data_IF_813123111457
#
_entry.id   IF_813123111457
#
_cell.length_a   1.000
_cell.length_b   1.000
_cell.length_c   1.000
_cell.angle_alpha   90.00
_cell.angle_beta   90.00
_cell.angle_gamma   90.00
#
_symmetry.space_group_name_H-M   'P 1'
#
loop_
_entity.id
_entity.type
_entity.pdbx_description
1 polymer ?
#
# COMPACT_ATOMS: atom_id res chain seq x y z
N UNK A 1 -9.26 -9.03 17.33
CA UNK A 1 -8.57 -8.28 16.90
C UNK A 1 -8.56 -7.07 18.70
N UNK A 2 -7.32 -6.80 18.95
CA UNK A 2 -7.62 -5.43 20.37
C UNK A 2 -8.43 -4.13 19.29
N UNK A 3 -9.34 -3.64 20.13
CA UNK A 3 -10.03 -2.89 20.14
C UNK A 3 -9.55 -1.32 19.80
N UNK A 4 -8.78 -1.16 18.54
CA UNK A 4 -8.09 -0.40 18.54
C UNK A 4 -6.42 -0.75 17.37
N UNK A 5 -6.94 -1.78 17.34
CA UNK A 5 -6.25 -3.16 16.42
C UNK A 5 -5.92 -1.92 14.83
N UNK A 6 -4.59 -1.89 14.23
CA UNK A 6 -4.77 -1.43 13.03
C UNK A 6 -3.84 -2.51 11.94
N UNK A 7 -4.57 -2.47 11.11
CA UNK A 7 -4.27 -3.70 9.83
C UNK A 7 -2.92 -3.02 8.90
N UNK A 8 -2.16 -3.84 8.35
CA UNK A 8 -1.69 -2.84 7.53
C UNK A 8 -1.21 -4.16 6.11
N UNK A 9 -1.38 -3.64 5.10
CA UNK A 9 -1.32 -4.63 3.60
C UNK A 9 -0.15 -3.69 2.78
N UNK A 10 -0.04 -4.27 2.30
CA UNK A 10 0.95 -4.06 0.59
C UNK A 10 0.05 -5.21 -0.63
N UNK A 11 -0.37 -3.84 -1.11
CA UNK A 11 -1.26 -4.54 -2.81
C UNK A 11 0.24 -4.12 -4.07
N UNK A 12 0.22 -5.17 -4.87
CA UNK A 12 1.06 -4.58 -5.79
C UNK A 12 0.31 -4.90 -7.07
N UNK A 13 -1.24 -5.22 -6.95
CA UNK A 13 -1.74 -5.06 -8.26
C UNK A 13 -3.49 -4.59 -7.24
N UNK A 14 -4.03 -3.68 -8.56
CA UNK A 14 -5.44 -3.39 -8.00
C UNK A 14 -6.63 -4.07 -7.69
N UNK A 15 -6.60 -5.35 -8.11
CA UNK A 15 -7.65 -6.30 -7.78
C UNK A 15 -7.72 -6.43 -6.79
N UNK A 16 -6.81 -6.76 -6.29
CA UNK A 16 -5.75 -7.35 -4.51
C UNK A 16 -6.40 -6.09 -3.45
N UNK A 17 -6.03 -5.00 -4.17
CA UNK A 17 -6.20 -3.89 -3.14
C UNK A 17 -7.50 -3.92 -3.28
N UNK A 18 -8.51 -3.72 -4.64
CA UNK A 18 -9.68 -3.36 -4.55
C UNK A 18 -10.62 -4.37 -3.14
N UNK A 19 -10.34 -5.83 -3.75
CA UNK A 19 -11.05 -7.06 -2.37
C UNK A 19 -10.48 -6.41 -1.38
N UNK A 20 -9.32 -6.41 -0.51
CA UNK A 20 -9.25 -5.81 0.92
C UNK A 20 -9.99 -4.61 1.53
N UNK A 21 -9.87 -3.80 0.55
CA UNK A 21 -10.85 -1.99 0.65
C UNK A 21 -12.01 -2.74 0.74
N UNK A 22 -12.25 -3.29 0.05
CA UNK A 22 -14.40 -3.64 -0.10
C UNK A 22 -14.68 -4.36 1.13
N UNK A 23 -13.70 -5.38 1.37
CA UNK A 23 -13.91 -6.72 2.78
C UNK A 23 -13.90 -5.62 3.63
N UNK A 24 -12.85 -4.84 4.24
CA UNK A 24 -12.89 -3.75 5.48
C UNK A 24 -13.79 -2.58 5.51
N UNK A 25 -14.45 -2.01 4.54
CA UNK A 25 -15.16 -1.59 4.93
C UNK A 25 -16.32 -1.61 4.58
N UNK A 26 -17.16 -3.29 4.04
CA UNK A 26 -18.17 -3.96 4.62
C UNK A 26 -17.98 -4.17 6.05
N UNK A 27 -17.28 -4.21 6.96
CA UNK A 27 -17.08 -4.51 8.34
C UNK A 27 -16.62 -3.21 9.40
N UNK A 28 -17.24 -1.93 8.42
CA UNK A 28 -16.91 -0.53 9.44
C UNK A 28 -15.70 -0.28 9.54
N UNK A 29 -14.68 -0.36 8.94
CA UNK A 29 -13.55 -0.40 9.34
C UNK A 29 -12.83 1.11 8.45
N UNK A 30 -11.96 1.91 9.17
CA UNK A 30 -11.52 3.39 8.51
C UNK A 30 -10.36 2.44 7.79
N UNK A 31 -10.59 2.82 6.49
CA UNK A 31 -9.29 2.68 5.48
C UNK A 31 -8.65 3.57 4.67
N UNK A 32 -7.49 4.02 4.97
CA UNK A 32 -6.75 4.20 3.77
C UNK A 32 -5.75 3.88 2.83
N UNK A 33 -5.80 4.29 1.75
CA UNK A 33 -5.00 4.09 0.65
C UNK A 33 -3.89 5.06 0.57
N UNK A 34 -2.56 4.44 0.43
CA UNK A 34 -1.11 5.31 -0.27
C UNK A 34 -0.44 4.62 -0.63
N UNK A 35 -0.34 4.97 -2.00
CA UNK A 35 0.86 4.64 -3.16
C UNK A 35 1.71 5.31 -3.10
N UNK A 36 2.50 4.00 -3.19
CA UNK A 36 3.93 4.63 -2.90
C UNK A 36 4.87 4.15 -4.33
N UNK A 37 5.74 5.06 -4.96
CA UNK A 37 6.34 5.35 -6.09
C UNK A 37 8.01 5.84 -5.79
N UNK A 38 8.77 4.47 -5.43
CA UNK A 38 10.49 4.73 -5.65
C UNK A 38 11.03 4.75 -6.75
N UNK A 39 11.76 4.97 -6.85
CA UNK A 39 12.81 4.87 -7.43
C UNK A 39 14.22 4.83 -6.83
N UNK A 40 15.45 3.86 -7.34
CA UNK A 40 16.41 3.59 -6.87
C UNK A 40 17.46 3.98 -7.85
N UNK A 41 18.64 4.53 -7.20
CA UNK A 41 19.96 5.11 -8.04
C UNK A 41 20.26 3.88 -8.59
N UNK A 42 21.08 3.76 -10.50
CA UNK A 42 21.95 3.31 -10.94
C UNK A 42 22.99 3.69 -11.52
N UNK A 43 24.09 3.08 -11.75
CA UNK A 43 24.74 4.00 -12.74
C UNK A 43 24.15 3.72 -14.32
N UNK A 44 24.33 4.52 -15.10
CA UNK A 44 24.55 4.50 -16.34
C UNK A 44 25.81 5.10 -17.32
N UNK A 45 26.40 4.16 -17.75
CA UNK A 45 28.14 4.96 -18.63
C UNK A 45 28.90 5.95 -17.14
N UNK A 46 28.84 5.48 -15.81
CA UNK A 46 29.08 6.86 -14.97
C UNK A 46 28.48 7.58 -14.77
N UNK A 47 27.19 8.06 -15.20
CA UNK A 47 26.38 8.67 -14.97
C UNK A 47 25.31 7.82 -13.75
N UNK A 48 24.52 8.74 -12.79
CA UNK A 48 23.32 8.28 -12.38
C UNK A 48 22.43 8.37 -12.50
N UNK A 49 21.73 7.12 -12.86
CA UNK A 49 19.89 6.82 -13.26
C UNK A 49 18.95 6.47 -11.95
N UNK A 50 17.74 6.87 -12.22
CA UNK A 50 17.33 6.65 -11.19
C UNK A 50 15.97 5.42 -12.23
N UNK A 51 16.16 4.43 -11.42
CA UNK A 51 15.15 3.03 -12.17
C UNK A 51 13.96 3.00 -11.09
N UNK A 52 13.19 3.03 -11.55
CA UNK A 52 11.56 2.78 -11.12
C UNK A 52 11.47 1.44 -10.09
N UNK A 53 10.97 1.31 -9.04
CA UNK A 53 10.45 0.15 -8.82
C UNK A 53 8.81 -0.03 -9.03
N UNK A 54 8.10 -1.32 -9.03
CA UNK A 54 6.99 -1.63 -8.82
C UNK A 54 6.11 -0.79 -8.50
N UNK A 55 5.45 0.23 -8.48
CA UNK A 55 4.47 0.79 -7.51
C UNK A 55 3.77 0.01 -6.19
N UNK A 56 3.56 0.40 -5.48
CA UNK A 56 3.08 -0.60 -4.00
C UNK A 56 2.13 0.40 -3.52
N UNK A 57 0.67 0.02 -3.61
CA UNK A 57 -0.30 0.36 -2.59
C UNK A 57 -0.39 -0.42 -1.16
N UNK A 58 0.03 0.86 0.20
CA UNK A 58 0.02 0.32 1.40
C UNK A 58 -1.60 0.85 1.32
N UNK A 59 -2.32 -0.27 1.90
CA UNK A 59 -3.77 -0.13 2.97
C UNK A 59 -3.53 -0.32 4.09
N UNK A 60 -3.95 1.05 5.23
CA UNK A 60 -3.93 0.70 6.47
C UNK A 60 -5.30 0.76 6.71
N UNK A 61 -5.91 0.31 7.66
CA UNK A 61 -7.26 0.15 8.30
C UNK A 61 -6.96 -0.08 9.99
N UNK A 62 -8.10 1.08 10.13
CA UNK A 62 -8.31 0.60 11.96
C UNK A 62 -9.54 0.35 12.04
N UNK A 63 -9.58 -0.43 13.25
CA UNK A 63 -10.73 -1.33 13.66
C UNK A 63 -11.76 0.22 14.26
N UNK A 64 -13.36 0.49 13.96
CA UNK A 64 -13.90 1.54 14.83
C UNK A 64 -14.53 0.63 15.76
N UNK A 65 -14.49 1.05 16.70
CA UNK A 65 -15.67 0.62 17.93
C UNK A 65 -17.30 0.33 18.13
#
# INVERSE_FOLDING_TARGET
MNPKGMLVANFATLEHCTIALQLLRQHGWQVYLRQVNIARSTDIAGATRFAPLNPVTILQAIARE
#
